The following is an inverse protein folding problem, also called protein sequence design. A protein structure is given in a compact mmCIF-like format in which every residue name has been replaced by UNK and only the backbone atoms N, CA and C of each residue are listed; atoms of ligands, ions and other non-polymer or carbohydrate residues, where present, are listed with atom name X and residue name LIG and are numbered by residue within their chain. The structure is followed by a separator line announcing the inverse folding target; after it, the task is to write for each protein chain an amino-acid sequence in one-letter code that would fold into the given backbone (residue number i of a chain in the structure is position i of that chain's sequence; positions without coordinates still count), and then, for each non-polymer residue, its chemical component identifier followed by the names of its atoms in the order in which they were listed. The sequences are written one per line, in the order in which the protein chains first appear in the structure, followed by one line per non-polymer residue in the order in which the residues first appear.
data_IF_645003579737
#
_entry.id   IF_645003579737
#
_cell.length_a   1.000
_cell.length_b   1.000
_cell.length_c   1.000
_cell.angle_alpha   90.00
_cell.angle_beta   90.00
_cell.angle_gamma   90.00
#
_symmetry.space_group_name_H-M   'P 1'
#
loop_
_entity.id
_entity.type
_entity.pdbx_description
1 polymer ?
#
# COMPACT_ATOMS: atom_id res chain seq x y z
N UNK A 1 -11.76 3.93 16.59
CA UNK A 1 -11.18 2.85 15.68
C UNK A 1 -11.77 3.93 14.48
N UNK A 2 -11.10 4.77 13.32
CA UNK A 2 -11.73 5.80 12.31
C UNK A 2 -11.14 4.90 11.41
N UNK A 3 -12.15 4.79 10.63
CA UNK A 3 -12.27 4.31 8.59
C UNK A 3 -12.92 5.52 7.78
N UNK A 4 -13.01 5.12 6.94
CA UNK A 4 -13.17 6.11 5.43
C UNK A 4 -12.92 5.17 4.00
N UNK A 5 -13.95 5.24 3.55
CA UNK A 5 -13.63 4.78 1.94
C UNK A 5 -13.99 5.65 0.96
N UNK A 6 -13.18 6.43 0.46
CA UNK A 6 -13.48 7.38 -0.71
C UNK A 6 -13.68 7.24 -1.95
N UNK A 7 -14.74 7.25 -2.79
CA UNK A 7 -14.87 7.27 -4.39
C UNK A 7 -15.62 8.04 -5.47
N UNK A 8 -16.68 8.90 -4.52
CA UNK A 8 -16.97 9.61 -5.12
C UNK A 8 -16.35 11.60 -5.45
N UNK A 9 -16.64 11.78 -7.09
CA UNK A 9 -16.44 13.01 -7.44
C UNK A 9 -16.17 14.08 -6.47
N UNK A 10 -17.21 14.32 -5.37
CA UNK A 10 -17.13 15.04 -4.27
C UNK A 10 -16.44 15.46 -3.22
N UNK A 11 -15.70 14.11 -3.20
CA UNK A 11 -14.83 13.37 -2.52
C UNK A 11 -13.25 14.34 -2.98
N UNK A 12 -13.18 14.87 -4.12
CA UNK A 12 -11.93 14.81 -4.22
C UNK A 12 -11.77 15.90 -5.20
N UNK A 13 -11.97 17.56 -4.51
CA UNK A 13 -11.56 18.65 -4.72
C UNK A 13 -9.69 18.63 -4.68
N UNK A 14 -9.42 19.16 -6.26
CA UNK A 14 -7.50 19.64 -6.34
C UNK A 14 -7.27 20.16 -4.47
N UNK A 15 -5.96 19.50 -4.56
CA UNK A 15 -5.26 20.06 -3.50
C UNK A 15 -5.81 19.52 -1.98
N UNK A 16 -6.96 19.01 -1.98
CA UNK A 16 -7.70 18.60 -0.72
C UNK A 16 -6.73 17.82 0.04
N UNK A 17 -6.51 17.77 1.20
CA UNK A 17 -5.72 16.83 2.37
C UNK A 17 -7.33 15.95 2.39
N UNK A 18 -7.08 14.43 2.64
CA UNK A 18 -7.71 13.22 2.46
C UNK A 18 -7.77 12.57 3.92
N UNK A 19 -5.96 12.29 4.23
CA UNK A 19 -6.04 11.54 5.32
C UNK A 19 -4.82 12.14 5.88
N UNK A 20 -4.33 12.25 7.36
CA UNK A 20 -3.09 12.52 7.99
C UNK A 20 -2.86 12.22 8.78
N UNK A 21 -1.65 10.89 9.21
CA UNK A 21 -1.13 10.33 10.39
C UNK A 21 0.92 11.09 10.42
N UNK A 22 0.92 10.88 12.23
CA UNK A 22 2.02 11.57 12.16
C UNK A 22 3.17 9.77 12.03
N UNK A 23 2.18 8.53 11.49
CA UNK A 23 2.91 7.44 12.45
C UNK A 23 3.87 7.05 10.91
N UNK A 24 4.65 6.25 11.03
CA UNK A 24 5.79 5.81 9.87
C UNK A 24 4.62 4.50 9.03
N UNK A 25 4.83 4.77 7.52
CA UNK A 25 3.82 3.58 6.99
C UNK A 25 4.63 3.31 6.34
N UNK A 26 4.62 1.83 5.95
CA UNK A 26 5.41 1.29 4.76
C UNK A 26 4.66 0.28 3.66
N UNK A 27 4.99 0.50 2.86
CA UNK A 27 4.43 -0.93 0.93
C UNK A 27 4.34 -1.81 2.01
N UNK A 28 3.24 -2.24 2.36
CA UNK A 28 2.73 -3.30 2.57
C UNK A 28 2.61 -4.91 1.40
N UNK A 29 1.93 -4.59 0.62
CA UNK A 29 1.40 -5.28 -0.40
C UNK A 29 0.99 -4.16 -1.62
N UNK A 30 1.51 -4.77 -3.22
CA UNK A 30 0.67 -4.02 -4.07
C UNK A 30 1.14 -5.40 -5.20
N UNK A 31 -0.46 -5.40 -5.90
CA UNK A 31 -1.09 -6.65 -5.97
C UNK A 31 -1.82 -6.44 -7.33
N UNK A 32 -1.24 -7.00 -8.71
CA UNK A 32 -1.87 -6.86 -10.07
C UNK A 32 -3.05 -7.47 -9.83
N UNK A 33 -3.54 -8.32 -9.39
CA UNK A 33 -5.13 -8.73 -9.26
C UNK A 33 -5.71 -7.46 -8.54
N UNK A 34 -6.65 -6.47 -9.75
CA UNK A 34 -7.93 -5.59 -8.86
C UNK A 34 -6.70 -4.05 -8.68
N UNK A 35 -5.81 -4.26 -9.35
CA UNK A 35 -4.68 -2.82 -9.06
C UNK A 35 -4.65 -2.51 -7.47
N UNK A 36 -4.19 -3.16 -6.33
CA UNK A 36 -4.13 -2.91 -5.22
C UNK A 36 -2.90 -2.71 -4.52
N UNK A 37 -3.02 -1.11 -3.83
CA UNK A 37 -1.45 -0.85 -3.23
C UNK A 37 -2.09 -0.21 -1.49
N UNK A 38 -1.58 -1.39 -0.87
CA UNK A 38 -1.57 -1.11 1.08
C UNK A 38 -0.30 -0.52 1.48
N UNK A 39 -0.40 0.24 1.63
CA UNK A 39 0.48 1.33 3.10
C UNK A 39 -0.23 1.11 4.68
N UNK A 40 0.59 0.61 5.09
CA UNK A 40 0.36 -0.13 6.45
C UNK A 40 1.48 0.41 7.39
N UNK A 41 0.63 0.94 8.68
CA UNK A 41 1.68 2.01 9.51
C UNK A 41 2.16 0.75 10.51
N UNK A 42 3.54 0.98 10.74
CA UNK A 42 4.54 0.07 11.00
C UNK A 42 3.58 -0.20 12.52
N UNK A 43 3.94 -1.11 13.36
CA UNK A 43 3.84 -1.54 14.75
C UNK A 43 5.17 -0.92 15.21
N UNK A 44 4.75 -0.51 16.91
CA UNK A 44 6.27 0.02 17.54
C UNK A 44 6.76 -0.75 17.61
N UNK A 45 8.17 -1.39 17.28
CA UNK A 45 8.86 -2.49 17.76
C UNK A 45 9.02 -2.27 19.24
N UNK A 46 9.10 -3.26 20.30
CA UNK A 46 9.28 -3.86 21.34
C UNK A 46 8.99 -3.46 22.32
N UNK A 47 8.71 -1.65 22.52
CA UNK A 47 8.83 -0.46 23.60
C UNK A 47 6.83 -0.41 23.19
N UNK A 48 6.18 -0.59 22.51
CA UNK A 48 4.47 -0.87 22.61
C UNK A 48 4.03 0.81 22.63
N UNK A 49 4.71 1.47 21.86
CA UNK A 49 4.11 3.13 21.49
C UNK A 49 2.81 2.68 20.78
N UNK A 50 1.95 1.65 20.05
CA UNK A 50 0.95 1.93 18.68
C UNK A 50 0.30 0.63 19.73
N UNK A 51 -0.90 0.89 20.04
CA UNK A 51 -1.43 -0.44 20.14
C UNK A 51 -2.70 -0.43 18.99
N UNK A 52 -2.52 -0.28 17.71
CA UNK A 52 -3.08 -0.44 16.62
C UNK A 52 -2.54 -0.28 15.57
N UNK A 53 -2.77 -0.66 14.50
CA UNK A 53 -2.22 0.01 13.18
C UNK A 53 -3.55 0.36 12.42
N UNK A 54 -2.84 1.21 11.39
CA UNK A 54 -3.82 2.18 10.16
C UNK A 54 -3.48 1.25 8.83
N UNK A 55 -4.74 0.71 8.19
CA UNK A 55 -4.27 0.52 6.75
C UNK A 55 -4.82 1.02 5.92
N UNK A 56 -4.36 1.54 4.67
CA UNK A 56 -4.63 2.73 3.39
C UNK A 56 -4.39 2.25 2.45
N UNK A 57 -5.42 2.19 1.57
CA UNK A 57 -5.84 1.29 0.49
C UNK A 57 -5.80 1.70 -0.53
N UNK A 58 -5.03 1.94 -1.50
CA UNK A 58 -5.34 2.41 -3.18
C UNK A 58 -5.68 1.66 -3.78
N UNK A 59 -6.98 1.76 -4.72
CA UNK A 59 -7.80 1.08 -5.71
C UNK A 59 -8.79 1.85 -6.72
N UNK A 60 -9.07 1.20 -8.45
CA UNK A 60 -7.99 0.30 -8.32
C UNK A 60 -6.77 1.13 -9.08
N UNK A 61 -5.38 0.56 -8.39
CA UNK A 61 -4.40 1.81 -9.05
C UNK A 61 -3.72 1.10 -10.36
N UNK A 62 -3.25 2.50 -11.63
CA UNK A 62 -2.80 2.68 -12.77
C UNK A 62 -1.47 2.83 -12.74
N UNK A 63 -0.96 3.91 -11.28
CA UNK A 63 0.20 3.75 -11.83
C UNK A 63 0.10 4.28 -10.13
N UNK A 64 2.09 4.05 -10.16
CA UNK A 64 2.56 4.39 -8.58
C UNK A 64 3.94 4.72 -8.86
N UNK A 65 4.41 6.28 -8.03
CA UNK A 65 5.90 6.17 -7.60
C UNK A 65 5.43 6.32 -5.85
N UNK A 66 6.33 5.61 -5.09
CA UNK A 66 6.52 5.49 -4.45
C UNK A 66 7.75 5.29 -3.46
N UNK A 67 7.71 5.85 -2.42
CA UNK A 67 9.26 4.90 -1.31
C UNK A 67 8.46 3.92 -0.91
N UNK A 68 9.29 3.37 -0.42
CA UNK A 68 9.01 1.87 0.32
C UNK A 68 8.61 2.15 2.26
N UNK A 69 8.95 3.33 2.41
CA UNK A 69 8.88 3.92 3.75
C UNK A 69 8.41 5.36 3.67
N UNK A 70 7.35 5.68 4.80
CA UNK A 70 7.20 7.00 5.01
C UNK A 70 7.07 7.37 6.83
N UNK A 71 8.08 8.09 6.95
CA UNK A 71 8.02 9.07 8.01
C UNK A 71 6.48 9.86 8.20
N UNK A 72 5.42 9.68 9.04
CA UNK A 72 4.54 10.52 8.76
C UNK A 72 4.05 10.37 6.94
N UNK A 73 2.61 10.68 7.01
CA UNK A 73 2.15 10.90 5.91
C UNK A 73 0.93 11.50 5.63
N UNK A 74 0.92 12.51 4.69
CA UNK A 74 -0.35 13.27 4.12
C UNK A 74 -0.78 12.98 3.03
N UNK A 75 -2.31 12.60 2.70
CA UNK A 75 -2.23 11.85 1.37
C UNK A 75 -3.15 13.45 1.42
N UNK A 76 -3.26 13.56 -0.18
CA UNK A 76 -4.13 15.06 -0.59
C UNK A 76 -4.61 14.65 -2.50
N UNK A 77 -5.42 15.59 -2.57
CA UNK A 77 -5.40 14.98 -3.92
C UNK A 77 -4.52 16.05 -4.90
N UNK A 78 -4.17 15.85 -6.02
CA UNK A 78 -3.10 16.55 -6.46
C UNK A 78 -3.81 17.80 -7.02
N UNK A 79 -2.83 18.88 -6.77
CA UNK A 79 -3.58 20.02 -7.79
C UNK A 79 -3.89 20.09 -8.75
N UNK A 80 -4.60 21.02 -10.15
CA UNK A 80 -4.63 20.33 -11.50
C UNK A 80 -3.46 20.25 -12.03
N UNK A 81 -2.34 21.32 -11.82
CA UNK A 81 -0.88 21.27 -12.23
C UNK A 81 -0.16 19.82 -12.04
N UNK A 82 -0.36 19.32 -10.94
CA UNK A 82 0.65 18.20 -10.46
C UNK A 82 -0.15 17.20 -11.72
N UNK A 83 -1.58 16.92 -11.51
CA UNK A 83 -2.60 16.08 -11.95
C UNK A 83 -2.33 15.92 -13.60
N UNK A 84 -2.24 16.83 -14.43
CA UNK A 84 -2.20 16.77 -15.55
C UNK A 84 -0.65 16.43 -15.63
N UNK A 85 0.40 16.92 -14.80
CA UNK A 85 2.16 16.57 -15.01
C UNK A 85 2.49 14.66 -14.83
N UNK A 86 1.22 14.47 -13.96
CA UNK A 86 1.34 13.66 -13.58
C UNK A 86 1.08 11.84 -14.38
N UNK A 87 0.16 12.63 -15.15
CA UNK A 87 -1.04 11.70 -16.34
C UNK A 87 -0.02 11.54 -17.32
N UNK A 88 0.45 12.64 -17.61
CA UNK A 88 1.41 13.04 -19.22
C UNK A 88 2.85 11.77 -18.57
N UNK A 89 3.58 12.04 -17.51
CA UNK A 89 4.85 11.53 -17.22
C UNK A 89 4.39 10.09 -16.84
N UNK A 90 3.12 9.35 -16.38
CA UNK A 90 2.82 7.70 -16.10
C UNK A 90 2.90 7.49 -18.00
N UNK A 91 2.33 8.04 -18.66
CA UNK A 91 1.92 8.03 -19.95
C UNK A 91 0.54 7.06 -20.13
N UNK A 92 -0.38 7.69 -19.18
CA UNK A 92 -1.95 7.27 -19.26
C UNK A 92 -2.46 7.94 -19.65
N UNK A 93 -3.69 7.87 -20.55
CA UNK A 93 -4.68 8.38 -21.35
C UNK A 93 -5.23 9.60 -19.97
N UNK A 94 -5.66 10.78 -19.94
CA UNK A 94 -6.48 11.65 -19.24
C UNK A 94 -8.03 10.90 -18.83
N UNK A 95 -8.03 9.81 -18.48
CA UNK A 95 -9.18 8.74 -17.92
C UNK A 95 -9.67 9.65 -17.02
N UNK A 96 -11.00 9.60 -16.20
CA UNK A 96 -11.38 9.93 -15.29
C UNK A 96 -10.89 9.23 -13.66
N UNK A 97 -9.19 9.51 -14.03
CA UNK A 97 -8.74 8.93 -12.78
C UNK A 97 -8.31 9.60 -11.82
N UNK A 98 -8.04 9.49 -10.22
CA UNK A 98 -7.62 10.57 -9.40
C UNK A 98 -6.06 10.30 -9.48
N UNK A 99 -5.72 11.50 -8.87
CA UNK A 99 -3.84 11.35 -8.60
C UNK A 99 -4.09 12.06 -6.84
N UNK A 100 -3.21 10.83 -6.33
CA UNK A 100 -3.55 11.14 -4.89
C UNK A 100 -1.76 11.47 -5.17
N UNK A 101 -1.71 12.50 -4.11
CA UNK A 101 -0.08 13.12 -3.95
C UNK A 101 0.33 12.25 -2.11
N UNK A 102 0.86 11.51 -1.87
CA UNK A 102 1.62 11.12 -0.81
C UNK A 102 2.70 12.34 -0.47
N UNK A 103 3.01 12.59 0.70
CA UNK A 103 3.78 13.46 1.41
C UNK A 103 4.02 13.09 2.83
N UNK A 104 5.59 13.21 2.84
CA UNK A 104 5.81 12.44 4.01
C UNK A 104 7.80 12.93 3.93
N UNK A 105 7.67 13.82 4.98
CA UNK A 105 8.73 14.88 5.24
C UNK A 105 8.62 15.74 3.98
N UNK A 106 10.21 16.13 3.34
CA UNK A 106 10.63 17.10 2.19
C UNK A 106 9.85 16.08 0.63
N UNK A 107 9.65 14.97 0.55
CA UNK A 107 9.71 14.26 -0.25
C UNK A 107 8.45 14.01 -1.09
N UNK A 108 7.92 13.62 -2.17
CA UNK A 108 6.73 13.73 -2.85
C UNK A 108 6.31 12.58 -3.60
N UNK A 109 5.56 11.68 -3.31
CA UNK A 109 4.86 10.20 -4.16
C UNK A 109 4.18 10.50 -4.79
N UNK A 110 3.39 9.59 -5.48
CA UNK A 110 1.62 9.73 -6.20
C UNK A 110 1.27 8.47 -6.45
N UNK A 111 -0.20 7.90 -6.26
CA UNK A 111 -0.68 7.24 -6.52
C UNK A 111 -2.04 7.56 -7.49
N UNK A 112 -1.94 7.24 -9.17
CA UNK A 112 -3.06 7.14 -9.50
C UNK A 112 -4.19 6.03 -9.18
N UNK A 113 -5.03 6.44 -8.88
CA UNK A 113 -6.42 5.59 -8.57
C UNK A 113 -8.02 5.62 -8.66
N UNK A 114 -8.33 5.19 -8.85
CA UNK A 114 -10.07 5.34 -8.82
C UNK A 114 -10.36 5.62 -7.16
N UNK A 115 -9.95 5.08 -6.35
CA UNK A 115 -10.52 5.08 -4.32
C UNK A 115 -9.24 5.04 -3.85
N UNK A 116 -9.71 5.72 -2.36
CA UNK A 116 -8.83 5.62 -1.41
C UNK A 116 -9.82 5.51 -0.13
N UNK A 117 -9.02 4.90 0.65
CA UNK A 117 -9.88 4.47 2.16
C UNK A 117 -8.65 3.85 3.12
N UNK A 118 -9.01 3.86 4.33
CA UNK A 118 -8.35 3.51 5.45
C UNK A 118 -8.88 3.01 6.44
N UNK A 119 -8.43 2.52 7.42
CA UNK A 119 -9.17 1.40 8.46
C UNK A 119 -8.32 1.12 9.71
N UNK A 120 -8.49 1.86 10.90
CA UNK A 120 -7.56 1.51 12.13
C UNK A 120 -8.09 0.71 12.93
N UNK A 121 -7.53 -0.82 13.52
CA UNK A 121 -7.81 -1.62 14.22
C UNK A 121 -6.60 -2.34 15.31
N UNK A 122 -6.96 -2.80 16.00
CA UNK A 122 -5.92 -3.54 16.75
C UNK A 122 -5.70 -5.02 16.35
N UNK A 123 -5.58 -5.46 15.36
CA UNK A 123 -5.34 -6.58 14.69
C UNK A 123 -3.38 -6.68 14.57
N UNK A 124 -2.95 -7.69 15.04
CA UNK A 124 -1.62 -8.61 14.79
C UNK A 124 -0.99 -8.05 12.87
N UNK A 125 0.02 -7.52 13.45
CA UNK A 125 0.69 -7.28 12.35
C UNK A 125 0.73 -7.73 10.80
N UNK A 126 0.83 -9.33 11.28
CA UNK A 126 0.86 -10.34 9.97
C UNK A 126 -0.84 -10.02 9.54
N UNK A 127 -2.01 -9.94 10.52
CA UNK A 127 -3.30 -10.05 9.66
C UNK A 127 -3.50 -9.29 8.33
N UNK A 128 -4.67 -10.07 7.80
CA UNK A 128 -4.86 -9.97 7.06
C UNK A 128 -5.74 -8.32 6.91
N UNK A 129 -5.54 -7.81 5.88
CA UNK A 129 -6.74 -6.02 5.95
C UNK A 129 -8.11 -6.23 6.12
N UNK A 130 -8.68 -5.52 6.70
CA UNK A 130 -10.41 -5.50 6.34
C UNK A 130 -10.30 -4.56 5.03
N UNK A 131 -9.22 -3.58 4.63
CA UNK A 131 -10.05 -3.13 3.20
C UNK A 131 -9.36 -3.89 1.91
N UNK A 132 -8.40 -5.04 2.50
CA UNK A 132 -8.21 -5.47 1.24
C UNK A 132 -8.01 -7.16 1.07
N UNK A 133 -8.93 -7.78 0.07
CA UNK A 133 -9.01 -8.81 -0.04
C UNK A 133 -7.92 -9.63 -1.35
N UNK A 134 -6.94 -9.43 -0.58
CA UNK A 134 -5.80 -10.28 -1.27
C UNK A 134 -6.18 -11.84 -1.63
N UNK A 135 -5.48 -11.80 -2.72
CA UNK A 135 -5.83 -13.64 -2.93
C UNK A 135 -4.88 -14.19 -1.76
N UNK A 136 -5.55 -15.48 -1.53
CA UNK A 136 -4.75 -16.23 -0.52
C UNK A 136 -3.35 -16.75 -1.31
N UNK A 137 -3.25 -16.59 -2.14
CA UNK A 137 -2.06 -16.76 -2.51
C UNK A 137 -0.71 -16.35 -2.42
N UNK A 138 -0.79 -14.84 -1.94
CA UNK A 138 0.04 -14.11 -1.02
C UNK A 138 0.09 -14.24 0.07
N UNK A 139 -0.42 -15.38 0.71
CA UNK A 139 0.14 -15.78 2.23
C UNK A 139 0.89 -16.26 2.57
N UNK A 140 2.38 -15.51 3.11
CA UNK A 140 3.41 -16.25 3.27
C UNK A 140 3.60 -17.28 4.29
N UNK A 141 2.87 -17.66 5.17
CA UNK A 141 2.16 -19.03 5.43
C UNK A 141 1.89 -20.04 4.53
N UNK A 142 1.71 -19.71 3.55
CA UNK A 142 1.03 -20.73 2.77
C UNK A 142 2.12 -21.17 1.55
N UNK A 143 3.71 -20.28 1.43
CA UNK A 143 4.82 -19.80 0.59
C UNK A 143 5.84 -20.59 1.13
N UNK A 144 5.98 -20.17 2.64
CA UNK A 144 7.26 -20.27 3.36
C UNK A 144 6.64 -22.24 3.76
N UNK A 145 7.76 -23.35 3.75
CA UNK A 145 7.06 -24.34 3.55
C UNK A 145 7.10 -24.57 5.45
N UNK A 146 5.96 -24.47 6.37
CA UNK A 146 5.95 -25.35 7.63
C UNK A 146 7.16 -25.46 8.15
N UNK A 147 7.35 -25.62 9.70
CA UNK A 147 8.75 -25.78 10.01
C UNK A 147 8.84 -27.72 10.54
N UNK A 148 8.36 -28.27 9.37
CA UNK A 148 8.61 -29.21 9.03
C UNK A 148 10.37 -29.67 8.94
N UNK A 149 11.35 -29.95 9.02
CA UNK A 149 12.62 -30.14 9.21
C UNK A 149 12.54 -31.06 7.57
N UNK A 150 13.08 -30.24 6.60
CA UNK A 150 13.18 -31.01 5.55
C UNK A 150 14.46 -31.07 5.10
N UNK A 151 15.38 -32.42 5.40
CA UNK A 151 16.57 -32.50 5.78
C UNK A 151 17.07 -32.24 4.86
N UNK A 152 18.43 -31.53 4.50
CA UNK A 152 18.85 -30.92 3.30
C UNK A 152 19.50 -31.98 2.03
N UNK A 153 19.18 -32.84 2.18
CA UNK A 153 20.35 -34.15 1.57
C UNK A 153 19.22 -34.71 1.00
N UNK A 154 18.61 -34.64 -0.35
CA UNK A 154 18.43 -35.69 -1.59
C UNK A 154 18.37 -34.97 -3.12
N UNK A 155 18.35 -34.05 -3.46
CA UNK A 155 17.50 -33.58 -5.10
C UNK A 155 19.21 -32.75 -5.24
N UNK A 156 20.28 -32.78 -5.01
CA UNK A 156 21.89 -32.14 -5.72
C UNK A 156 22.52 -32.99 -5.70
N UNK A 157 21.97 -33.93 -6.31
CA UNK A 157 23.04 -35.02 -6.75
C UNK A 157 23.14 -35.70 -8.15
N UNK A 158 22.09 -35.25 -8.68
CA UNK A 158 21.91 -35.44 -10.14
C UNK A 158 22.05 -34.71 -11.51
N UNK A 159 22.83 -33.37 -11.60
CA UNK A 159 23.37 -32.31 -12.02
C UNK A 159 25.03 -31.92 -12.01
N UNK A 160 25.67 -32.70 -12.03
CA UNK A 160 27.27 -32.22 -12.78
C UNK A 160 27.66 -33.68 -14.09
N UNK A 161 27.42 -32.76 -15.20
CA UNK A 161 28.06 -33.48 -16.31
C UNK A 161 29.12 -34.02 -15.82
N UNK A 162 29.88 -35.20 -16.44
CA UNK A 162 31.48 -35.79 -16.44
C UNK A 162 32.32 -34.93 -17.19
#
# INVERSE_FOLDING_TARGET
MQSAWLNKDDHFAPGRELFRSERDFSVWAYTVSHGQLLLRSGWPSDAGAHPTRIDLLFKPVQAVKSRMNHSGLVVRCATDEEHERIIRDSGLKPVAVRVFVIESGDALDYVVSGAVGWQEDDQAANAPSALAFFAPATDPTRILPTDVDVPWSSTQAAQLPE
#
